data_IF_387339492307
#
_entry.id   IF_387339492307
#
_cell.length_a   1.000
_cell.length_b   1.000
_cell.length_c   1.000
_cell.angle_alpha   90.00
_cell.angle_beta   90.00
_cell.angle_gamma   90.00
#
_symmetry.space_group_name_H-M   'P 1'
#
loop_
_entity.id
_entity.type
_entity.pdbx_description
1 polymer ?
#
# COMPACT_ATOMS: atom_id res chain seq x y z
N UNK A 1 13.85 14.49 -24.71
CA UNK A 1 13.83 14.15 -23.40
C UNK A 1 13.03 12.76 -22.98
N UNK A 2 14.16 12.38 -22.34
CA UNK A 2 13.50 11.01 -21.45
C UNK A 2 12.71 11.18 -20.54
N UNK A 3 11.36 10.12 -21.32
CA UNK A 3 10.40 9.72 -20.32
C UNK A 3 10.48 9.39 -19.28
N UNK A 4 10.39 10.58 -18.25
CA UNK A 4 10.89 10.01 -16.71
C UNK A 4 9.26 9.59 -16.32
N UNK A 5 9.45 8.38 -16.05
CA UNK A 5 7.84 7.43 -15.94
C UNK A 5 8.24 7.49 -14.40
N UNK A 6 7.56 8.40 -13.71
CA UNK A 6 7.16 9.08 -12.75
C UNK A 6 6.10 8.09 -11.87
N UNK A 7 6.19 6.63 -11.60
CA UNK A 7 5.21 5.80 -11.37
C UNK A 7 4.71 5.69 -10.00
N UNK A 8 5.22 6.12 -8.85
CA UNK A 8 5.19 6.69 -7.94
C UNK A 8 5.57 8.07 -6.85
N UNK A 9 4.68 8.46 -6.22
CA UNK A 9 5.38 9.76 -5.23
C UNK A 9 6.17 9.43 -4.01
N UNK A 10 6.39 10.58 -3.81
CA UNK A 10 6.91 10.40 -2.28
C UNK A 10 8.76 10.67 -2.82
N UNK A 11 9.03 11.08 -3.57
CA UNK A 11 10.48 11.36 -4.03
C UNK A 11 11.06 12.56 -4.33
N UNK A 12 11.17 13.36 -3.17
CA UNK A 12 10.90 14.69 -2.55
C UNK A 12 12.85 14.95 -3.05
N UNK A 13 13.53 14.47 -2.59
CA UNK A 13 15.24 14.76 -3.14
C UNK A 13 15.20 15.18 -4.44
N UNK A 14 14.76 14.09 -5.38
CA UNK A 14 14.72 13.96 -6.80
C UNK A 14 14.35 15.26 -7.11
N UNK A 15 13.14 15.77 -6.84
CA UNK A 15 12.48 17.26 -7.17
C UNK A 15 13.19 19.03 -6.35
N UNK A 16 13.47 18.15 -5.05
CA UNK A 16 14.39 19.44 -4.64
C UNK A 16 15.50 19.41 -5.51
N UNK A 17 16.24 18.12 -5.79
CA UNK A 17 17.83 18.28 -6.53
C UNK A 17 17.49 18.98 -8.03
N UNK A 18 16.52 18.48 -8.89
CA UNK A 18 15.89 18.79 -10.49
C UNK A 18 15.35 20.34 -10.55
N UNK A 19 14.93 21.04 -9.32
CA UNK A 19 14.29 22.19 -9.29
C UNK A 19 15.35 23.31 -8.55
N UNK A 20 16.41 23.07 -7.75
CA UNK A 20 17.13 23.78 -6.99
C UNK A 20 16.11 24.28 -6.10
N UNK A 21 15.85 23.66 -5.16
CA UNK A 21 14.62 23.93 -3.97
C UNK A 21 15.30 23.08 -2.86
N UNK A 22 15.17 24.36 -1.56
CA UNK A 22 15.42 23.09 -0.45
C UNK A 22 14.41 22.37 0.19
N UNK A 23 14.62 21.23 0.92
CA UNK A 23 14.07 20.24 1.17
C UNK A 23 12.77 20.66 1.96
N UNK A 24 12.99 21.91 2.68
CA UNK A 24 12.05 22.61 3.66
C UNK A 24 10.77 23.32 2.55
N UNK A 25 10.81 23.80 0.88
CA UNK A 25 10.62 24.30 0.60
C UNK A 25 9.46 23.96 -0.20
N UNK A 26 9.82 22.04 -0.19
CA UNK A 26 8.52 21.31 -0.34
C UNK A 26 7.82 20.99 0.01
N UNK A 27 6.07 20.66 -0.43
CA UNK A 27 5.15 20.12 0.41
C UNK A 27 4.84 19.00 -0.80
N UNK A 28 5.22 18.18 -0.09
CA UNK A 28 4.75 16.73 -0.57
C UNK A 28 3.51 16.08 -0.40
N UNK A 29 2.74 16.47 -1.48
CA UNK A 29 1.25 15.83 -1.57
C UNK A 29 1.32 14.58 -2.84
N UNK A 30 2.44 13.76 -2.92
CA UNK A 30 2.59 12.99 -4.03
C UNK A 30 2.19 11.61 -3.33
N UNK A 31 2.52 11.61 -1.92
CA UNK A 31 2.24 10.46 -0.98
C UNK A 31 1.67 10.44 0.07
N UNK A 32 0.93 9.28 0.24
CA UNK A 32 -0.11 9.47 1.88
C UNK A 32 0.38 8.99 2.90
N UNK A 33 1.97 10.24 3.18
CA UNK A 33 2.82 10.18 4.63
C UNK A 33 1.92 10.77 5.73
N UNK A 34 1.69 10.65 6.71
CA UNK A 34 1.34 10.71 7.84
C UNK A 34 2.04 12.07 8.34
N UNK A 35 1.77 13.44 8.15
CA UNK A 35 2.72 14.68 8.23
C UNK A 35 3.04 14.78 9.77
N UNK A 36 2.87 13.97 10.98
CA UNK A 36 2.80 14.22 12.27
C UNK A 36 4.09 14.10 12.72
N UNK A 37 4.20 14.17 13.70
CA UNK A 37 5.87 13.68 13.93
C UNK A 37 5.42 11.77 14.94
N UNK A 38 6.85 11.00 14.80
CA UNK A 38 6.07 9.69 15.45
C UNK A 38 5.62 10.19 17.12
N UNK A 39 4.23 9.14 17.04
CA UNK A 39 4.56 9.46 19.14
C UNK A 39 5.25 9.03 19.90
N UNK A 40 5.35 9.67 20.71
CA UNK A 40 6.47 9.29 22.14
C UNK A 40 6.85 8.05 22.31
N UNK A 41 5.14 7.65 22.60
CA UNK A 41 4.86 5.86 22.83
C UNK A 41 5.75 4.69 22.03
N UNK A 42 5.61 5.09 21.00
CA UNK A 42 5.90 4.43 19.75
C UNK A 42 7.27 4.21 19.70
N UNK A 43 8.12 5.57 20.10
CA UNK A 43 9.92 5.97 19.64
C UNK A 43 10.30 5.07 20.63
N UNK A 44 9.62 5.12 22.39
CA UNK A 44 9.84 3.81 23.80
C UNK A 44 9.89 2.53 23.46
N UNK A 45 8.49 2.18 22.76
CA UNK A 45 8.71 0.97 22.06
C UNK A 45 9.65 0.22 21.27
N UNK A 46 10.20 0.75 20.60
CA UNK A 46 11.40 0.68 19.68
C UNK A 46 12.56 0.97 19.86
N UNK A 47 13.14 1.53 21.44
CA UNK A 47 13.78 2.05 21.68
C UNK A 47 14.34 0.54 22.33
N UNK A 48 12.88 -0.25 23.21
CA UNK A 48 12.66 -1.09 23.79
C UNK A 48 12.82 -2.31 23.35
N UNK A 49 12.71 -2.23 21.77
CA UNK A 49 12.71 -3.57 21.22
C UNK A 49 14.19 -3.80 20.49
N UNK A 50 14.81 -2.56 20.56
CA UNK A 50 15.97 -2.62 19.92
C UNK A 50 17.42 -2.98 21.26
N UNK A 51 16.79 -2.50 22.43
CA UNK A 51 17.43 -2.81 23.79
C UNK A 51 17.56 -4.28 23.78
N UNK A 52 16.02 -4.91 23.62
CA UNK A 52 16.52 -6.82 23.82
C UNK A 52 16.66 -7.27 22.75
N UNK A 53 17.09 -6.69 22.01
CA UNK A 53 17.63 -6.99 20.36
C UNK A 53 16.37 -8.05 20.00
N UNK A 54 15.12 -8.04 20.14
CA UNK A 54 13.79 -8.12 19.33
C UNK A 54 14.44 -8.59 18.24
N UNK A 55 15.07 -8.06 16.99
CA UNK A 55 15.18 -8.29 15.69
C UNK A 55 15.88 -9.41 15.56
N UNK A 56 16.83 -10.17 17.00
CA UNK A 56 17.80 -10.60 16.55
C UNK A 56 17.20 -12.95 16.26
N UNK A 57 15.61 -12.61 16.58
CA UNK A 57 14.95 -13.77 16.66
C UNK A 57 14.33 -13.57 14.96
N UNK A 58 13.79 -14.68 14.47
CA UNK A 58 12.86 -14.58 13.58
C UNK A 58 11.32 -14.36 14.33
N UNK A 59 10.89 -13.60 12.98
CA UNK A 59 9.14 -13.60 13.45
C UNK A 59 8.41 -14.67 13.45
N UNK A 60 7.46 -14.48 14.63
CA UNK A 60 6.33 -15.56 14.71
C UNK A 60 5.84 -15.87 13.42
N UNK A 61 5.73 -16.86 13.47
CA UNK A 61 5.69 -17.71 11.63
C UNK A 61 4.08 -16.94 11.15
N UNK A 62 2.94 -17.22 11.90
CA UNK A 62 1.80 -16.87 11.67
C UNK A 62 0.85 -15.72 11.97
N UNK A 63 2.32 -14.57 12.54
CA UNK A 63 2.28 -13.51 13.44
C UNK A 63 0.72 -13.41 14.07
N UNK A 64 0.62 -14.57 14.52
CA UNK A 64 -0.78 -13.95 16.03
C UNK A 64 -0.95 -12.94 16.85
N UNK A 65 0.06 -12.76 17.23
CA UNK A 65 0.28 -11.56 18.29
C UNK A 65 -0.13 -10.28 17.97
N UNK A 66 0.02 -10.26 16.53
CA UNK A 66 0.07 -9.02 15.60
C UNK A 66 -1.42 -9.21 15.22
N UNK A 67 -1.92 -10.42 14.85
CA UNK A 67 -3.61 -10.50 14.40
C UNK A 67 -4.30 -10.27 15.44
N UNK A 68 -4.31 -10.39 16.50
CA UNK A 68 -4.70 -10.58 18.00
C UNK A 68 -5.02 -8.80 18.13
N UNK A 69 -3.55 -8.53 18.03
CA UNK A 69 -3.74 -6.82 18.38
C UNK A 69 -4.57 -6.14 17.50
N UNK A 70 -4.21 -6.56 16.49
CA UNK A 70 -4.86 -5.66 15.76
C UNK A 70 -6.94 -6.10 15.31
N UNK A 71 -7.33 -7.05 15.81
CA UNK A 71 -8.42 -7.86 15.72
C UNK A 71 -9.15 -7.19 16.90
N UNK A 72 -8.49 -6.71 18.18
CA UNK A 72 -8.70 -6.21 19.16
C UNK A 72 -9.54 -4.94 18.89
N UNK A 73 -8.03 -3.94 18.25
CA UNK A 73 -8.21 -2.47 18.04
C UNK A 73 -9.51 -2.46 16.66
N UNK A 74 -9.35 -3.01 15.70
CA UNK A 74 -10.96 -3.24 15.15
C UNK A 74 -12.02 -3.83 15.18
N UNK A 75 -11.81 -4.43 15.99
CA UNK A 75 -13.38 -5.73 16.75
C UNK A 75 -13.44 -6.74 15.35
N UNK A 76 -12.29 -6.99 14.88
CA UNK A 76 -12.29 -7.99 13.91
C UNK A 76 -11.87 -9.31 14.04
N UNK A 77 -12.61 -10.53 13.81
CA UNK A 77 -11.93 -11.87 14.05
C UNK A 77 -10.34 -11.68 13.38
N UNK A 78 -9.30 -12.35 14.21
CA UNK A 78 -7.94 -12.69 13.99
C UNK A 78 -7.86 -13.37 12.48
N UNK A 79 -8.72 -14.48 12.39
CA UNK A 79 -8.26 -14.90 11.23
C UNK A 79 -8.92 -14.22 9.99
N UNK A 80 -9.58 -13.49 9.86
CA UNK A 80 -9.84 -12.30 8.62
C UNK A 80 -8.64 -11.41 8.69
N UNK A 81 -7.47 -11.13 9.16
CA UNK A 81 -6.55 -10.21 9.35
C UNK A 81 -5.49 -11.00 8.44
N UNK A 82 -4.92 -10.31 7.43
CA UNK A 82 -3.38 -11.03 6.96
C UNK A 82 -2.48 -9.68 6.80
N UNK A 83 -1.41 -10.06 7.32
CA UNK A 83 -0.33 -8.87 7.56
C UNK A 83 0.58 -9.37 6.59
N UNK A 84 1.09 -8.24 6.21
CA UNK A 84 2.37 -8.02 5.00
C UNK A 84 2.89 -7.13 5.00
N UNK A 85 3.95 -7.30 4.27
CA UNK A 85 5.16 -6.35 4.18
C UNK A 85 4.77 -5.19 3.76
N UNK A 86 3.83 -4.53 3.87
CA UNK A 86 3.26 -3.25 3.19
C UNK A 86 2.26 -3.51 2.28
N UNK A 87 1.49 -2.42 1.56
CA UNK A 87 0.52 -3.16 0.86
C UNK A 87 0.84 -3.49 -0.30
N UNK A 88 2.21 -2.99 -0.84
CA UNK A 88 2.67 -3.43 -1.92
C UNK A 88 2.55 -4.97 -2.40
N UNK A 89 3.08 -5.96 -1.39
CA UNK A 89 2.97 -7.34 -1.00
C UNK A 89 1.73 -7.76 -0.75
N UNK A 90 0.77 -7.63 -0.34
CA UNK A 90 -0.67 -7.69 -0.10
C UNK A 90 -1.62 -7.58 -1.72
N UNK A 91 -1.22 -6.47 -2.34
CA UNK A 91 -1.74 -6.25 -3.77
C UNK A 91 -0.85 -7.18 -4.60
N UNK A 92 0.12 -7.56 -4.55
CA UNK A 92 0.91 -9.15 -5.30
C UNK A 92 0.16 -10.20 -4.63
N UNK A 93 -0.69 -10.42 -3.59
CA UNK A 93 -1.28 -11.57 -3.51
C UNK A 93 -2.70 -11.62 -4.21
N UNK A 94 -3.14 -10.18 -4.12
CA UNK A 94 -4.75 -10.23 -4.57
C UNK A 94 -4.33 -10.48 -6.43
N UNK A 95 -3.42 -9.72 -6.35
CA UNK A 95 -2.95 -10.22 -8.02
C UNK A 95 -3.17 -11.17 -8.67
N UNK A 96 -2.44 -12.55 -8.01
CA UNK A 96 -2.42 -13.97 -7.48
C UNK A 96 -3.46 -14.61 -7.81
N UNK A 97 -4.30 -13.63 -6.68
CA UNK A 97 -6.16 -14.55 -6.63
C UNK A 97 -6.57 -14.10 -8.18
N UNK A 98 -6.58 -12.90 -8.73
CA UNK A 98 -7.38 -12.40 -9.90
C UNK A 98 -6.76 -13.59 -11.19
N UNK A 99 -5.57 -13.35 -10.82
CA UNK A 99 -5.05 -14.34 -12.31
C UNK A 99 -5.76 -15.83 -12.60
N UNK A 100 -6.52 -16.25 -11.32
CA UNK A 100 -7.79 -17.32 -11.66
C UNK A 100 -8.56 -17.13 -12.62
N UNK A 101 -9.57 -15.72 -12.61
CA UNK A 101 -10.25 -15.14 -12.82
C UNK A 101 -9.67 -14.83 -14.63
N UNK A 102 -11.03 -14.96 -15.76
CA UNK A 102 -10.76 -14.79 -17.17
C UNK A 102 -10.44 -13.40 -17.15
N UNK A 103 -11.22 -12.52 -16.72
CA UNK A 103 -11.24 -10.81 -16.66
C UNK A 103 -11.74 -10.58 -15.31
N UNK A 104 -10.46 -9.34 -15.21
CA UNK A 104 -10.10 -8.56 -14.25
C UNK A 104 -10.67 -7.05 -14.76
N UNK A 105 -11.69 -6.50 -13.51
CA UNK A 105 -11.60 -5.31 -13.93
C UNK A 105 -10.83 -4.19 -12.98
N UNK A 106 -10.40 -3.26 -13.47
CA UNK A 106 -10.03 -1.86 -13.04
C UNK A 106 -9.77 -0.51 -13.08
N UNK A 107 -10.32 -0.07 -11.95
CA UNK A 107 -10.56 1.76 -12.25
C UNK A 107 -9.71 2.34 -12.34
N UNK A 108 -9.85 3.14 -13.45
CA UNK A 108 -8.45 4.26 -13.53
C UNK A 108 -9.12 5.45 -13.93
N UNK A 109 -8.14 6.46 -13.40
CA UNK A 109 -7.03 6.35 -12.62
C UNK A 109 -7.46 5.93 -11.36
N UNK A 110 -6.10 5.44 -10.90
CA UNK A 110 -6.01 4.34 -9.77
C UNK A 110 -4.43 4.24 -9.65
N UNK A 111 -4.08 3.98 -7.92
CA UNK A 111 -2.93 3.41 -7.86
C UNK A 111 -2.07 2.16 -8.86
N UNK A 112 -0.88 2.25 -9.18
CA UNK A 112 -0.23 2.01 -10.54
C UNK A 112 0.19 0.56 -9.87
N UNK A 113 0.38 0.12 -8.51
CA UNK A 113 0.25 -1.65 -8.31
C UNK A 113 -0.71 -1.95 -8.62
N UNK A 114 -1.49 -1.82 -8.83
CA UNK A 114 -3.11 -2.36 -8.78
C UNK A 114 -2.88 -2.87 -10.43
N UNK A 115 -2.07 -1.91 -11.29
CA UNK A 115 -1.70 -2.44 -12.52
C UNK A 115 -0.74 -3.69 -12.77
N UNK A 116 -0.14 -3.21 -11.86
CA UNK A 116 1.20 -4.12 -11.97
C UNK A 116 1.12 -5.76 -11.51
N UNK A 117 -0.32 -5.32 -10.52
CA UNK A 117 -0.57 -6.79 -9.50
C UNK A 117 -1.24 -8.02 -11.23
N UNK A 118 -2.33 -6.98 -11.17
CA UNK A 118 -2.88 -7.68 -12.94
C UNK A 118 -2.26 -7.87 -13.52
N UNK A 119 -1.02 -7.66 -13.73
CA UNK A 119 -0.37 -8.35 -14.91
C UNK A 119 0.12 -9.59 -15.28
N UNK A 120 0.06 -9.87 -13.90
CA UNK A 120 0.23 -11.50 -13.53
C UNK A 120 -0.81 -12.38 -13.79
N UNK A 121 -1.99 -11.64 -14.61
CA UNK A 121 -3.14 -12.33 -15.12
C UNK A 121 -2.99 -12.42 -16.69
N UNK A 122 -4.28 -13.26 -16.91
CA UNK A 122 -4.15 -13.08 -18.26
C UNK A 122 -4.65 -11.89 -19.23
N UNK A 123 -5.58 -11.32 -18.71
CA UNK A 123 -6.41 -10.16 -19.11
C UNK A 123 -6.62 -9.66 -18.10
N UNK A 124 -6.63 -8.08 -18.24
CA UNK A 124 -7.41 -7.51 -17.30
C UNK A 124 -8.21 -5.84 -18.38
N UNK A 125 -9.39 -5.52 -17.98
CA UNK A 125 -9.76 -4.63 -18.59
C UNK A 125 -9.62 -3.35 -17.68
N UNK A 126 -8.82 -2.32 -18.41
CA UNK A 126 -9.23 -0.75 -17.80
C UNK A 126 -10.36 -0.17 -17.56
N UNK A 127 -10.89 0.33 -16.58
CA UNK A 127 -12.21 1.31 -16.70
C UNK A 127 -12.03 2.79 -16.26
N UNK A 128 -12.29 3.70 -16.91
CA UNK A 128 -11.78 5.03 -17.08
C UNK A 128 -13.44 5.60 -16.26
N UNK A 129 -12.96 5.70 -14.98
CA UNK A 129 -14.11 7.01 -13.95
C UNK A 129 -13.84 8.38 -14.24
N UNK A 130 -15.65 8.66 -15.04
CA UNK A 130 -15.24 10.40 -14.67
C UNK A 130 -14.83 10.81 -13.61
N UNK A 131 -14.21 11.86 -13.25
CA UNK A 131 -13.83 12.36 -12.19
C UNK A 131 -14.53 12.73 -10.81
N UNK A 132 -15.94 12.86 -11.35
CA UNK A 132 -17.10 13.16 -9.92
C UNK A 132 -18.46 11.96 -10.36
N UNK A 133 -18.35 11.18 -11.55
CA UNK A 133 -19.11 10.13 -11.43
C UNK A 133 -19.23 9.47 -9.95
N UNK A 134 -20.01 9.63 -8.90
CA UNK A 134 -20.40 8.86 -8.28
C UNK A 134 -20.85 7.63 -8.56
N UNK A 135 -20.51 6.38 -9.03
CA UNK A 135 -20.41 5.33 -9.60
C UNK A 135 -21.53 4.21 -8.37
N UNK A 136 -23.11 4.64 -8.57
CA UNK A 136 -23.80 3.53 -7.52
C UNK A 136 -23.59 2.36 -7.65
N UNK A 137 -22.98 2.31 -7.93
CA UNK A 137 -22.53 0.68 -7.76
C UNK A 137 -20.87 0.19 -8.00
N UNK A 138 -20.26 0.40 -7.05
CA UNK A 138 -18.43 -0.59 -7.32
C UNK A 138 -18.80 -1.72 -7.33
N UNK A 139 -18.91 -2.52 -8.68
CA UNK A 139 -18.57 -3.61 -8.45
C UNK A 139 -17.12 -4.08 -8.51
N UNK A 140 -17.11 -4.48 -7.64
CA UNK A 140 -15.73 -4.80 -7.50
C UNK A 140 -15.92 -6.30 -7.74
N UNK A 141 -15.40 -6.89 -9.14
CA UNK A 141 -15.48 -8.15 -9.82
C UNK A 141 -16.70 -8.74 -9.84
N UNK A 142 -17.54 -8.66 -11.29
CA UNK A 142 -18.13 -9.88 -11.34
C UNK A 142 -17.59 -10.71 -11.54
N UNK A 143 -17.21 -11.56 -10.35
CA UNK A 143 -17.05 -13.15 -10.48
C UNK A 143 -17.86 -13.98 -10.99
N UNK A 144 -17.80 -14.30 -12.95
CA UNK A 144 -18.36 -15.34 -12.92
C UNK A 144 -17.58 -16.16 -13.42
#
# INVERSE_FOLDING_TARGET
MKNLDFKHGGNIYYFAEKFNYSLSDIIDASASIVPFVIPTFLKDELCIAIKNESFRYYPERNLNKLKEAIGIFHNIDPSCIMPGNGASELITWVGFEAAKYKVNCLPVPGFVDYERALKWGKEYRSWKTEPFAMCDSCCWAEIS
#
